data_IF_975356657153
#
_entry.id   IF_975356657153
#
_cell.length_a   1.000
_cell.length_b   1.000
_cell.length_c   1.000
_cell.angle_alpha   90.00
_cell.angle_beta   90.00
_cell.angle_gamma   90.00
#
_symmetry.space_group_name_H-M   'P 1'
#
loop_
_entity.id
_entity.type
_entity.pdbx_description
1 polymer ?
#
# COMPACT_ATOMS: atom_id res chain seq x y z
N UNK A 1 38.40 -15.49 -59.02
CA UNK A 1 38.77 -14.44 -58.64
C UNK A 1 37.57 -14.21 -57.51
N UNK A 2 37.96 -13.93 -55.76
CA UNK A 2 37.51 -13.99 -54.50
C UNK A 2 36.87 -12.03 -55.06
N UNK A 3 35.79 -11.41 -54.44
CA UNK A 3 35.40 -10.19 -54.34
C UNK A 3 35.61 -10.09 -52.73
N UNK A 4 36.40 -9.34 -52.43
CA UNK A 4 36.82 -8.82 -51.03
C UNK A 4 35.60 -8.06 -50.47
N UNK A 5 35.23 -8.19 -49.09
CA UNK A 5 34.10 -7.93 -48.90
C UNK A 5 35.28 -7.15 -47.33
N UNK A 6 35.31 -5.41 -47.72
CA UNK A 6 35.65 -5.01 -46.49
C UNK A 6 34.47 -4.71 -45.49
N UNK A 7 34.56 -5.23 -44.31
CA UNK A 7 33.78 -4.60 -42.86
C UNK A 7 34.62 -4.05 -42.63
N UNK A 8 34.34 -2.22 -42.44
CA UNK A 8 34.82 -1.08 -41.64
C UNK A 8 34.11 -0.82 -40.39
N UNK A 9 34.80 -1.08 -39.15
CA UNK A 9 34.31 -1.00 -37.90
C UNK A 9 33.88 0.57 -37.88
N UNK A 10 33.16 0.93 -37.00
CA UNK A 10 33.09 2.58 -36.72
C UNK A 10 34.11 2.65 -35.50
N UNK A 11 34.71 3.84 -35.51
CA UNK A 11 35.50 4.18 -34.75
C UNK A 11 34.18 4.95 -32.89
N UNK A 12 35.21 4.82 -31.88
CA UNK A 12 34.52 4.76 -30.99
C UNK A 12 34.26 6.53 -30.83
N UNK A 13 32.99 6.67 -30.69
CA UNK A 13 32.45 8.19 -30.17
C UNK A 13 32.68 8.40 -28.92
N UNK A 14 32.89 9.95 -29.04
CA UNK A 14 33.41 10.74 -27.69
C UNK A 14 32.12 10.63 -26.33
N UNK A 15 32.08 10.55 -25.21
CA UNK A 15 30.76 10.62 -24.06
C UNK A 15 30.98 11.95 -23.70
N UNK A 16 29.99 12.61 -24.17
CA UNK A 16 29.27 13.77 -24.07
C UNK A 16 29.12 13.13 -22.45
N UNK A 17 29.85 14.09 -21.94
CA UNK A 17 29.77 14.62 -20.34
C UNK A 17 28.00 15.38 -20.51
N UNK A 18 26.96 14.95 -19.80
CA UNK A 18 25.94 15.62 -19.90
C UNK A 18 26.43 16.01 -18.04
N UNK A 19 26.29 17.61 -18.33
CA UNK A 19 25.89 18.41 -17.12
C UNK A 19 25.27 17.75 -16.13
N UNK A 20 25.54 17.71 -15.25
CA UNK A 20 24.28 17.45 -14.05
C UNK A 20 23.67 19.14 -13.65
N UNK A 21 22.82 19.38 -14.48
CA UNK A 21 21.89 20.16 -13.56
C UNK A 21 21.32 20.36 -12.60
N UNK A 22 21.28 21.04 -11.52
CA UNK A 22 21.58 21.36 -10.43
C UNK A 22 19.51 20.98 -10.37
N UNK A 23 19.85 19.62 -9.55
CA UNK A 23 19.02 19.30 -8.57
C UNK A 23 17.76 19.68 -7.86
N UNK A 24 17.09 21.05 -8.61
CA UNK A 24 15.76 21.59 -7.77
C UNK A 24 15.62 20.56 -6.69
N UNK A 25 15.61 20.59 -5.44
CA UNK A 25 15.54 20.05 -4.15
C UNK A 25 14.15 19.75 -4.69
N UNK A 26 13.28 19.17 -4.75
CA UNK A 26 12.02 18.89 -4.71
C UNK A 26 11.29 18.40 -3.43
N UNK A 27 11.32 19.20 -2.76
CA UNK A 27 10.49 19.13 -1.55
C UNK A 27 9.74 17.66 -1.74
N UNK A 28 9.42 16.65 -1.17
CA UNK A 28 8.86 15.43 -1.91
C UNK A 28 7.26 15.80 -1.59
N UNK A 29 6.42 15.50 -2.41
CA UNK A 29 5.31 16.33 -2.31
C UNK A 29 4.74 15.32 -1.21
N UNK A 30 4.07 15.70 -0.18
CA UNK A 30 2.95 15.26 0.84
C UNK A 30 1.61 15.94 -0.47
N UNK A 31 0.99 14.88 -0.02
CA UNK A 31 -0.67 14.68 -0.25
C UNK A 31 -1.01 15.89 -0.14
N UNK A 32 -1.30 17.14 -1.21
CA UNK A 32 -1.52 18.29 -0.79
C UNK A 32 -3.23 18.28 -0.90
N UNK A 33 -3.24 18.94 0.52
CA UNK A 33 -4.97 18.63 0.94
C UNK A 33 -5.77 19.82 0.18
N UNK A 34 -5.06 20.74 -0.77
CA UNK A 34 -5.79 21.79 -1.90
C UNK A 34 -6.57 20.45 -2.82
N UNK A 35 -6.44 19.28 -2.93
CA UNK A 35 -6.69 18.41 -4.02
C UNK A 35 -8.00 17.55 -3.11
N UNK A 36 -8.09 17.68 -1.64
CA UNK A 36 -9.10 17.24 -0.94
C UNK A 36 -10.38 17.79 -1.68
N UNK A 37 -10.91 16.95 -2.13
CA UNK A 37 -12.35 17.26 -2.87
C UNK A 37 -13.08 16.07 -3.32
N UNK A 38 -14.43 16.26 -2.55
CA UNK A 38 -15.25 15.37 -3.16
C UNK A 38 -15.73 14.94 -4.15
N UNK A 39 -16.26 13.72 -4.27
CA UNK A 39 -16.56 14.26 -6.12
C UNK A 39 -18.41 14.80 -5.83
N UNK A 40 -18.21 15.78 -6.84
CA UNK A 40 -19.68 16.40 -7.14
C UNK A 40 -21.01 15.35 -6.74
N UNK A 41 -22.30 15.41 -6.27
CA UNK A 41 -22.82 15.15 -6.03
C UNK A 41 -24.20 15.55 -7.05
N UNK A 42 -24.99 14.70 -7.23
CA UNK A 42 -26.60 14.87 -7.87
C UNK A 42 -27.45 15.24 -6.96
N UNK A 43 -27.73 15.00 -5.88
CA UNK A 43 -28.17 15.02 -4.75
C UNK A 43 -27.75 15.83 -3.69
N UNK A 44 -28.74 16.69 -3.23
CA UNK A 44 -28.34 17.43 -2.03
C UNK A 44 -27.78 16.81 -0.22
N UNK A 45 -26.91 16.84 -0.10
CA UNK A 45 -26.53 16.17 1.33
C UNK A 45 -27.16 17.06 2.38
N UNK A 46 -27.95 16.73 3.31
CA UNK A 46 -28.55 17.04 4.19
C UNK A 46 -27.28 18.23 5.36
N UNK A 47 -28.14 18.95 5.96
CA UNK A 47 -27.26 20.36 6.52
C UNK A 47 -25.90 19.10 7.58
N UNK A 48 -27.19 18.66 8.19
CA UNK A 48 -25.90 17.71 9.34
C UNK A 48 -25.11 17.04 8.72
N UNK A 49 -25.28 16.60 7.67
CA UNK A 49 -23.83 15.33 6.97
C UNK A 49 -22.74 16.29 6.16
N UNK A 50 -23.20 17.44 6.06
CA UNK A 50 -22.11 18.35 5.28
C UNK A 50 -21.76 19.45 6.60
N UNK A 51 -22.22 19.54 7.83
CA UNK A 51 -21.47 19.80 9.04
C UNK A 51 -20.32 18.44 9.09
N UNK A 52 -20.27 17.18 9.38
CA UNK A 52 -19.43 16.79 9.84
C UNK A 52 -18.49 16.67 8.76
N UNK A 53 -18.60 16.12 7.37
CA UNK A 53 -17.81 16.44 6.21
C UNK A 53 -16.82 17.47 6.62
N UNK A 54 -17.44 18.88 6.57
CA UNK A 54 -16.55 20.15 7.04
C UNK A 54 -15.25 19.72 7.89
N UNK A 55 -15.94 19.26 9.02
CA UNK A 55 -15.24 18.96 10.15
C UNK A 55 -14.05 17.86 9.96
N UNK A 56 -14.40 16.57 9.24
CA UNK A 56 -13.27 15.85 8.48
C UNK A 56 -12.35 16.69 7.97
N UNK A 57 -12.57 17.75 6.58
CA UNK A 57 -12.00 18.34 5.91
C UNK A 57 -11.04 19.01 7.09
N UNK A 58 -11.43 20.25 7.94
CA UNK A 58 -10.94 20.79 9.14
C UNK A 58 -9.88 19.83 9.34
N UNK A 59 -10.39 18.63 9.71
CA UNK A 59 -9.19 17.88 10.90
C UNK A 59 -8.55 17.62 10.29
N UNK A 60 -8.68 17.26 8.71
CA UNK A 60 -7.30 16.74 7.54
C UNK A 60 -6.14 18.15 7.68
N UNK A 61 -7.04 19.40 7.45
CA UNK A 61 -6.42 20.41 7.11
C UNK A 61 -5.11 20.77 8.44
N UNK A 62 -5.74 20.29 9.64
CA UNK A 62 -5.09 20.14 10.82
C UNK A 62 -3.74 19.18 10.99
N UNK A 63 -4.09 18.19 10.33
CA UNK A 63 -2.97 17.25 10.31
C UNK A 63 -1.93 17.29 8.77
N UNK A 64 -2.70 17.90 8.28
CA UNK A 64 -1.19 17.70 6.78
C UNK A 64 -0.27 19.34 7.16
N UNK A 65 -1.58 20.21 8.35
CA UNK A 65 0.06 21.25 8.72
C UNK A 65 0.58 20.85 9.81
N UNK A 66 0.24 19.79 10.75
CA UNK A 66 1.06 19.20 11.48
C UNK A 66 2.31 18.79 10.56
N UNK A 67 1.81 17.86 10.25
CA UNK A 67 2.90 16.83 9.49
C UNK A 67 3.62 18.03 8.81
N UNK A 68 3.06 18.75 8.00
CA UNK A 68 4.06 20.20 7.54
C UNK A 68 5.27 20.85 7.89
N UNK A 69 4.97 21.13 9.39
CA UNK A 69 5.27 21.73 10.42
C UNK A 69 6.31 21.02 11.07
N UNK A 70 5.82 19.69 10.89
CA UNK A 70 6.99 18.80 11.44
C UNK A 70 8.09 18.22 10.15
N UNK A 71 7.71 18.32 8.64
CA UNK A 71 8.86 18.16 8.33
C UNK A 71 9.62 19.44 8.19
N UNK A 72 9.00 20.53 8.40
CA UNK A 72 10.14 21.78 8.71
C UNK A 72 11.21 21.88 9.92
N UNK A 73 10.92 21.07 10.90
CA UNK A 73 11.51 20.47 11.81
C UNK A 73 11.56 19.26 12.47
N UNK A 74 12.33 18.18 12.02
CA UNK A 74 11.88 17.04 11.65
C UNK A 74 13.05 16.37 13.55
N UNK A 75 13.63 17.22 14.23
CA UNK A 75 14.33 17.18 15.16
C UNK A 75 12.41 16.35 16.24
N UNK A 76 11.30 17.36 16.13
CA UNK A 76 10.34 16.88 17.09
C UNK A 76 9.91 15.09 16.61
N UNK A 77 10.15 14.33 15.67
CA UNK A 77 10.34 13.05 15.64
C UNK A 77 10.99 12.18 16.46
N UNK A 78 11.95 13.13 16.97
CA UNK A 78 13.68 12.28 17.61
C UNK A 78 12.66 12.54 19.55
N UNK A 79 11.39 12.93 19.22
CA UNK A 79 10.72 12.78 20.95
C UNK A 79 9.71 11.64 21.32
N UNK A 80 9.77 11.53 21.69
CA UNK A 80 8.54 10.30 21.97
C UNK A 80 7.27 10.61 22.16
N UNK A 81 6.50 10.00 21.69
CA UNK A 81 4.98 10.70 22.00
C UNK A 81 4.59 10.50 23.12
N UNK A 82 3.97 11.32 24.17
CA UNK A 82 3.85 10.96 25.42
C UNK A 82 2.35 10.02 25.61
N UNK A 83 1.94 10.29 24.62
CA UNK A 83 0.25 9.44 24.85
C UNK A 83 0.31 7.85 24.67
N UNK A 84 1.18 7.93 23.50
CA UNK A 84 1.09 6.69 22.12
C UNK A 84 1.27 5.33 23.04
N UNK A 85 0.31 4.36 22.66
CA UNK A 85 0.51 2.68 22.97
C UNK A 85 1.16 2.45 21.70
N UNK A 86 2.14 1.49 22.16
CA UNK A 86 3.20 0.44 20.84
C UNK A 86 4.14 1.17 20.31
N UNK A 87 4.90 2.57 20.92
CA UNK A 87 5.78 3.29 20.11
C UNK A 87 6.98 2.54 20.65
N UNK A 88 7.73 2.13 19.32
CA UNK A 88 9.35 1.86 19.36
C UNK A 88 10.37 2.89 18.63
N UNK A 89 11.66 2.95 19.32
CA UNK A 89 12.51 3.82 18.73
C UNK A 89 13.33 2.91 17.58
N UNK A 90 13.52 3.62 16.66
CA UNK A 90 14.59 3.78 15.58
C UNK A 90 16.22 4.23 15.70
N UNK A 91 16.83 2.84 15.64
CA UNK A 91 18.48 3.86 15.52
C UNK A 91 18.34 2.87 14.00
N UNK A 92 19.40 4.15 13.15
CA UNK A 92 20.31 3.57 12.01
C UNK A 92 21.90 3.36 12.75
N UNK A 93 22.22 2.48 11.65
CA UNK A 93 23.37 1.53 11.74
C UNK A 93 23.92 1.59 10.39
N UNK A 94 24.58 2.07 9.79
CA UNK A 94 24.93 1.88 8.41
C UNK A 94 23.61 1.96 7.76
N UNK A 95 23.51 0.75 6.41
CA UNK A 95 22.32 0.95 5.85
C UNK A 95 21.23 0.08 6.64
N UNK A 96 21.43 -0.39 7.87
CA UNK A 96 19.94 -1.04 8.60
C UNK A 96 19.34 -0.53 9.09
N UNK A 97 18.39 -0.12 9.61
CA UNK A 97 17.18 0.22 10.64
C UNK A 97 17.18 -1.02 11.70
N UNK A 98 17.20 -0.60 13.06
CA UNK A 98 17.03 -1.35 13.85
C UNK A 98 16.15 -0.70 15.35
N UNK A 99 15.34 -1.96 15.62
CA UNK A 99 14.91 -1.00 16.68
C UNK A 99 15.31 -2.29 18.24
N UNK A 100 15.10 -2.27 19.84
CA UNK A 100 15.24 -3.19 20.29
C UNK A 100 13.77 -3.41 20.67
N UNK A 101 14.28 -5.19 21.10
CA UNK A 101 12.71 -5.38 21.66
C UNK A 101 12.86 -5.48 23.09
N UNK A 102 11.64 -6.23 23.59
CA UNK A 102 11.78 -6.38 25.31
C UNK A 102 12.78 -6.64 25.94
N UNK A 103 13.38 -7.35 25.33
CA UNK A 103 14.59 -7.66 25.67
C UNK A 103 15.96 -7.05 25.85
N UNK A 104 15.69 -6.34 25.08
CA UNK A 104 17.10 -5.13 24.61
C UNK A 104 17.79 -5.54 23.40
N UNK A 105 17.17 -6.90 22.77
CA UNK A 105 17.86 -7.45 21.30
C UNK A 105 17.63 -6.13 20.33
N UNK A 106 18.86 -6.22 19.37
CA UNK A 106 18.74 -5.60 18.49
C UNK A 106 17.96 -6.18 17.63
N UNK A 107 17.06 -5.82 16.52
CA UNK A 107 16.53 -6.34 15.72
C UNK A 107 16.11 -5.16 14.50
N UNK A 108 16.27 -6.27 13.42
CA UNK A 108 16.05 -4.88 11.63
C UNK A 108 14.66 -4.80 11.46
N UNK A 109 14.43 -3.60 11.24
CA UNK A 109 13.11 -3.59 10.60
C UNK A 109 13.73 -3.04 9.00
N UNK A 110 12.68 -3.26 8.15
CA UNK A 110 12.51 -3.13 6.76
C UNK A 110 11.94 -1.39 6.79
N UNK A 111 12.81 -0.81 5.66
CA UNK A 111 11.75 0.55 5.47
C UNK A 111 10.56 0.09 5.19
N UNK A 112 10.02 -0.71 4.17
CA UNK A 112 8.42 -1.08 3.96
C UNK A 112 7.62 -1.62 5.67
N UNK A 113 8.17 -2.33 6.40
CA UNK A 113 7.60 -2.31 7.75
C UNK A 113 7.63 -1.19 8.38
N UNK A 114 8.68 0.02 8.49
CA UNK A 114 8.54 1.31 9.50
C UNK A 114 7.37 2.00 8.67
N UNK A 115 7.49 2.51 7.33
CA UNK A 115 6.10 3.12 6.34
C UNK A 115 4.93 2.52 6.95
N UNK A 116 4.62 1.26 6.77
CA UNK A 116 3.23 0.22 6.91
C UNK A 116 2.76 0.07 8.05
N UNK A 117 3.82 0.03 9.00
CA UNK A 117 3.51 -0.58 10.56
C UNK A 117 2.54 0.66 11.23
N UNK A 118 1.65 1.69 10.58
CA UNK A 118 0.83 2.47 11.58
C UNK A 118 -0.28 2.60 11.49
N UNK A 119 -0.60 1.55 9.87
CA UNK A 119 -1.88 0.57 10.07
C UNK A 119 -2.02 -0.86 10.80
N UNK A 120 -1.24 -0.70 11.76
CA UNK A 120 -1.62 -1.35 13.00
C UNK A 120 -1.29 -1.01 14.24
N UNK A 121 -0.97 0.81 13.89
CA UNK A 121 -1.42 1.20 15.09
C UNK A 121 -0.44 1.58 16.42
N UNK A 122 1.35 1.08 15.45
CA UNK A 122 2.33 1.02 15.89
C UNK A 122 3.04 2.80 15.85
N UNK A 123 3.72 3.26 16.41
CA UNK A 123 4.29 4.76 16.11
C UNK A 123 5.46 4.67 16.32
N UNK A 124 6.24 5.48 16.02
CA UNK A 124 7.85 5.60 15.91
C UNK A 124 8.50 6.86 16.44
N UNK A 125 9.57 6.83 16.90
CA UNK A 125 10.16 8.12 17.27
C UNK A 125 11.95 7.60 16.45
N UNK A 126 12.75 8.21 16.38
CA UNK A 126 13.56 7.76 15.80
C UNK A 126 15.12 8.82 16.86
N UNK A 127 16.28 7.97 16.62
CA UNK A 127 17.67 8.10 17.04
C UNK A 127 18.02 9.34 16.24
N UNK A 128 19.29 10.28 17.01
CA UNK A 128 19.61 11.24 15.86
C UNK A 128 20.55 10.47 14.74
N UNK A 129 20.61 9.10 14.56
CA UNK A 129 21.88 8.32 13.49
C UNK A 129 20.33 8.32 12.74
N UNK A 130 19.54 8.40 12.66
CA UNK A 130 18.56 7.67 11.62
C UNK A 130 18.27 9.56 10.45
N UNK A 131 18.24 9.13 9.38
CA UNK A 131 18.31 10.14 8.04
C UNK A 131 17.38 11.06 8.12
N UNK A 132 17.64 12.02 7.56
CA UNK A 132 16.04 13.20 7.64
C UNK A 132 15.30 12.65 6.29
N UNK A 133 15.53 11.73 5.16
CA UNK A 133 15.48 11.16 4.29
C UNK A 133 13.99 10.33 4.68
N UNK A 134 14.76 9.04 5.62
CA UNK A 134 13.73 7.84 6.48
C UNK A 134 12.89 8.76 7.16
N UNK A 135 12.84 10.05 8.14
CA UNK A 135 12.14 10.33 8.76
C UNK A 135 10.98 10.93 8.21
N UNK A 136 11.39 12.42 6.79
CA UNK A 136 10.38 12.77 6.19
C UNK A 136 9.35 11.36 5.52
N UNK A 137 9.96 10.06 4.95
CA UNK A 137 9.10 9.57 4.14
C UNK A 137 8.05 8.42 5.29
N UNK A 138 8.59 8.38 6.40
CA UNK A 138 7.52 7.79 7.63
C UNK A 138 6.54 8.95 7.80
N UNK A 139 7.16 10.48 7.52
CA UNK A 139 6.12 11.57 8.09
C UNK A 139 4.99 11.41 6.75
N UNK A 140 5.33 11.47 5.89
CA UNK A 140 3.95 11.23 4.49
C UNK A 140 3.28 10.04 4.69
N UNK A 141 4.09 9.32 4.73
CA UNK A 141 3.02 7.97 5.25
C UNK A 141 1.95 7.73 6.11
N UNK A 142 2.79 8.53 7.39
CA UNK A 142 1.76 8.72 8.26
C UNK A 142 0.50 10.04 8.11
N UNK A 143 0.63 10.94 7.52
CA UNK A 143 0.07 11.71 6.75
C UNK A 143 -0.50 11.34 5.62
N UNK A 144 -0.39 10.78 5.01
CA UNK A 144 -1.45 10.37 3.88
C UNK A 144 -2.23 8.91 4.04
N UNK A 145 -1.81 7.85 5.52
CA UNK A 145 -2.59 6.97 5.91
C UNK A 145 -3.92 7.90 6.50
N UNK A 146 -3.82 8.88 7.65
CA UNK A 146 -4.57 9.75 8.11
C UNK A 146 -5.54 10.45 6.78
N UNK A 147 -5.36 11.30 6.05
CA UNK A 147 -5.94 11.86 4.85
C UNK A 147 -6.86 10.86 4.35
N UNK A 148 -6.48 9.74 4.02
CA UNK A 148 -6.75 8.32 3.66
C UNK A 148 -8.01 8.00 4.46
N UNK A 149 -7.78 7.75 5.19
CA UNK A 149 -8.99 7.42 6.02
C UNK A 149 -10.03 8.62 6.13
N UNK A 150 -9.40 9.58 6.37
CA UNK A 150 -10.65 10.80 6.44
C UNK A 150 -11.24 10.90 4.93
N UNK A 151 -10.38 10.70 4.00
CA UNK A 151 -11.55 11.21 2.96
C UNK A 151 -12.31 9.94 2.53
N UNK A 152 -11.72 8.66 2.98
CA UNK A 152 -12.59 7.39 3.04
C UNK A 152 -13.94 7.85 3.58
N UNK A 153 -14.18 8.26 4.78
CA UNK A 153 -15.18 8.05 5.67
C UNK A 153 -15.79 9.22 5.21
N UNK A 154 -15.46 10.69 4.85
CA UNK A 154 -16.03 12.01 4.16
C UNK A 154 -16.83 11.13 3.01
N UNK A 155 -16.23 10.13 2.23
CA UNK A 155 -17.01 9.29 1.00
C UNK A 155 -18.26 8.46 1.64
N UNK A 156 -17.91 8.09 2.54
CA UNK A 156 -19.19 6.84 3.07
C UNK A 156 -20.19 8.09 3.61
N UNK A 157 -19.93 8.96 4.50
CA UNK A 157 -20.92 9.90 4.74
C UNK A 157 -22.10 10.91 3.62
N UNK A 158 -21.34 10.95 2.72
CA UNK A 158 -21.67 11.02 1.52
C UNK A 158 -21.84 9.93 0.92
N UNK A 159 -22.43 9.18 0.60
CA UNK A 159 -22.89 8.01 -0.15
C UNK A 159 -24.39 7.53 1.04
N UNK A 160 -24.45 7.70 2.29
CA UNK A 160 -25.03 7.40 3.30
C UNK A 160 -25.91 8.71 2.89
N UNK A 161 -26.27 9.60 2.76
CA UNK A 161 -27.15 11.11 2.20
C UNK A 161 -27.51 10.80 0.66
N UNK A 162 -27.30 9.87 -0.32
CA UNK A 162 -27.92 9.59 -1.34
C UNK A 162 -29.16 8.72 -1.12
N UNK A 163 -30.22 10.00 -1.29
CA UNK A 163 -32.00 9.45 -1.23
C UNK A 163 -31.89 8.09 -2.37
N UNK A 164 -31.30 7.89 -2.78
CA UNK A 164 -31.82 6.55 -4.01
C UNK A 164 -30.72 5.25 -4.14
N UNK A 165 -30.23 5.46 -2.50
CA UNK A 165 -29.23 4.78 -2.49
C UNK A 165 -29.79 3.45 -1.66
N UNK A 166 -29.87 2.10 -2.75
CA UNK A 166 -30.47 0.73 -1.98
C UNK A 166 -29.90 0.35 -0.70
N UNK A 167 -31.08 -0.31 -0.11
CA UNK A 167 -31.51 -0.76 0.98
C UNK A 167 -29.69 -1.66 1.67
N UNK A 168 -29.25 -2.40 0.85
CA UNK A 168 -28.32 -3.35 0.40
C UNK A 168 -26.61 -2.29 0.72
N UNK A 169 -26.41 -1.76 -0.08
CA UNK A 169 -25.13 -0.49 -0.34
C UNK A 169 -25.70 -0.10 1.06
N UNK A 170 -26.63 0.60 1.70
CA UNK A 170 -26.82 1.58 2.73
C UNK A 170 -26.52 0.56 4.09
N UNK A 171 -27.12 -0.47 4.64
CA UNK A 171 -26.58 -0.97 5.27
C UNK A 171 -25.00 -1.47 5.56
N UNK A 172 -24.26 -1.75 3.92
CA UNK A 172 -23.06 -1.93 3.33
C UNK A 172 -22.08 -0.73 4.14
N UNK A 173 -22.49 0.28 3.59
CA UNK A 173 -21.61 1.57 3.85
C UNK A 173 -22.04 1.94 5.38
N UNK A 174 -22.86 1.92 5.82
CA UNK A 174 -22.97 2.04 7.65
C UNK A 174 -22.30 1.24 8.50
N UNK A 175 -21.99 -0.26 8.26
CA UNK A 175 -21.32 -1.24 8.76
C UNK A 175 -19.79 -0.77 8.57
N UNK A 176 -19.36 0.03 7.23
CA UNK A 176 -18.47 0.52 7.31
C UNK A 176 -17.72 1.23 7.80
N UNK A 177 -18.50 2.29 8.00
CA UNK A 177 -19.06 3.47 8.80
C UNK A 177 -18.54 3.11 10.16
N UNK A 178 -19.78 2.69 10.92
CA UNK A 178 -19.76 1.70 12.13
C UNK A 178 -17.78 1.26 12.92
N UNK A 179 -17.39 0.37 11.98
CA UNK A 179 -16.15 0.12 12.19
C UNK A 179 -15.21 1.04 12.01
N UNK A 180 -15.20 1.81 11.44
CA UNK A 180 -14.16 2.92 11.56
C UNK A 180 -14.41 3.44 12.57
N UNK A 181 -16.00 3.84 12.91
CA UNK A 181 -15.97 5.01 14.64
C UNK A 181 -15.78 3.91 15.64
N UNK A 182 -15.72 2.74 15.31
CA UNK A 182 -15.61 2.08 17.22
C UNK A 182 -14.27 1.33 16.80
N UNK A 183 -13.58 1.58 15.99
CA UNK A 183 -12.03 1.19 15.50
C UNK A 183 -11.71 -0.51 16.02
N UNK A 184 -13.07 -1.10 15.79
CA UNK A 184 -13.26 -2.32 16.04
C UNK A 184 -13.31 -3.33 14.63
N UNK A 185 -12.06 -3.54 13.79
CA UNK A 185 -12.00 -4.33 12.81
C UNK A 185 -12.42 -5.22 12.92
N UNK A 186 -13.41 -5.96 11.89
CA UNK A 186 -13.64 -7.28 11.69
C UNK A 186 -12.71 -8.10 11.37
N UNK A 187 -12.49 -9.42 11.42
CA UNK A 187 -11.69 -10.29 11.46
C UNK A 187 -10.99 -10.75 9.48
N UNK A 188 -12.05 -10.46 8.58
CA UNK A 188 -11.89 -10.16 7.41
C UNK A 188 -11.29 -9.22 6.75
N UNK A 189 -11.30 -7.89 7.34
CA UNK A 189 -10.73 -6.59 7.16
C UNK A 189 -9.39 -6.47 7.83
N UNK A 190 -9.35 -7.31 8.90
CA UNK A 190 -7.45 -7.59 9.22
C UNK A 190 -6.76 -8.46 8.53
N UNK A 191 -7.15 -9.32 8.18
CA UNK A 191 -6.59 -10.33 7.07
C UNK A 191 -6.36 -9.62 5.57
N UNK A 192 -7.49 -8.54 5.04
CA UNK A 192 -7.11 -8.05 4.07
C UNK A 192 -6.33 -6.96 4.03
N UNK A 193 -6.07 -6.17 5.21
CA UNK A 193 -5.23 -5.64 5.72
C UNK A 193 -3.58 -5.94 5.73
N UNK A 194 -3.74 -7.11 6.30
CA UNK A 194 -2.15 -7.98 6.49
C UNK A 194 -1.98 -8.21 4.94
N UNK A 195 -2.16 -9.00 4.24
CA UNK A 195 -2.03 -9.33 3.20
C UNK A 195 -1.77 -7.90 2.10
N UNK A 196 -2.19 -6.66 2.12
CA UNK A 196 -2.13 -5.78 1.45
C UNK A 196 -0.85 -5.64 1.91
N UNK A 197 -0.93 -5.06 3.40
CA UNK A 197 0.94 -4.71 3.68
C UNK A 197 1.65 -5.47 3.54
N UNK A 198 1.66 -6.69 3.42
CA UNK A 198 2.54 -7.71 3.21
C UNK A 198 2.83 -7.18 1.37
N UNK A 199 2.37 -6.97 0.52
CA UNK A 199 2.48 -6.49 -1.04
C UNK A 199 3.18 -5.24 -0.50
N UNK A 200 2.73 -4.27 0.02
CA UNK A 200 3.02 -2.76 0.16
C UNK A 200 4.36 -3.09 0.66
N UNK A 201 4.74 -3.73 1.72
CA UNK A 201 6.37 -3.64 2.34
C UNK A 201 7.39 -3.90 1.20
N UNK A 202 6.85 -5.45 0.67
CA UNK A 202 7.69 -5.70 -0.68
C UNK A 202 7.93 -4.67 -1.83
N UNK A 203 6.56 -3.81 -2.78
CA UNK A 203 6.43 -2.76 -3.54
C UNK A 203 7.90 -1.43 -2.54
N UNK A 204 7.70 -1.26 -1.58
CA UNK A 204 8.45 -0.50 -0.90
C UNK A 204 10.11 -0.49 -0.84
N UNK A 205 10.44 -1.67 -0.20
CA UNK A 205 11.30 -2.01 -0.26
C UNK A 205 12.32 -2.67 -1.54
N UNK A 206 11.63 -2.88 -2.40
CA UNK A 206 12.17 -3.63 -3.56
C UNK A 206 12.03 -2.79 -5.22
N UNK A 207 10.22 -1.88 -4.89
CA UNK A 207 10.08 -1.46 -6.06
C UNK A 207 10.01 -2.31 -7.58
N UNK A 208 8.83 -3.43 -7.26
CA UNK A 208 9.49 -4.30 -8.54
C UNK A 208 7.57 -4.16 -8.91
N UNK A 209 6.64 -3.33 -8.02
CA UNK A 209 5.26 -2.88 -8.64
C UNK A 209 5.01 -2.07 -7.54
N UNK A 210 3.95 -1.30 -7.96
CA UNK A 210 3.08 -0.47 -6.82
C UNK A 210 1.80 -1.30 -6.02
N UNK A 211 1.50 -0.91 -4.68
CA UNK A 211 0.41 -0.97 -4.39
C UNK A 211 -0.76 0.31 -4.41
N UNK A 212 -2.19 0.36 -4.58
CA UNK A 212 -3.03 1.40 -4.11
C UNK A 212 -4.57 0.81 -3.13
N UNK A 213 -4.54 1.57 -2.36
CA UNK A 213 -5.40 1.36 -1.81
C UNK A 213 -6.88 1.31 -2.80
N UNK A 214 -7.80 0.72 -2.53
CA UNK A 214 -9.53 1.13 -3.39
C UNK A 214 -9.87 2.34 -2.53
N UNK A 215 -11.05 2.85 -3.39
CA UNK A 215 -11.93 3.56 -1.90
C UNK A 215 -12.58 2.90 -1.93
N UNK A 216 -13.58 3.24 -1.23
CA UNK A 216 -15.12 2.40 0.10
C UNK A 216 -15.97 2.52 -1.43
N UNK A 217 -16.08 3.63 -2.66
CA UNK A 217 -17.15 3.18 -3.48
C UNK A 217 -16.53 1.71 -4.21
N UNK A 218 -15.41 1.99 -5.36
CA UNK A 218 -14.28 1.26 -5.75
C UNK A 218 -14.70 -0.32 -4.73
N UNK A 219 -14.45 -0.85 -3.69
CA UNK A 219 -14.80 -1.72 -2.46
C UNK A 219 -16.12 -2.11 -2.63
N UNK A 220 -16.81 -1.35 -2.64
CA UNK A 220 -18.29 -1.74 -2.31
C UNK A 220 -19.21 -2.10 -4.19
N UNK A 221 -18.28 -1.47 -4.99
CA UNK A 221 -19.11 -2.08 -6.34
C UNK A 221 -18.43 -3.08 -6.75
N UNK A 222 -16.99 -3.04 -6.89
CA UNK A 222 -16.13 -4.04 -7.46
C UNK A 222 -15.60 -4.97 -6.80
N UNK A 223 -15.57 -5.14 -5.75
CA UNK A 223 -15.27 -6.00 -4.76
C UNK A 223 -13.78 -6.32 -4.69
N UNK A 224 -12.97 -4.96 -5.07
CA UNK A 224 -11.46 -5.35 -5.15
C UNK A 224 -11.02 -4.37 -3.91
N UNK A 225 -10.10 -4.98 -2.83
CA UNK A 225 -9.61 -5.06 -1.92
C UNK A 225 -8.28 -3.99 -2.12
N UNK A 226 -7.41 -3.56 -2.94
CA UNK A 226 -6.54 -3.45 -3.24
C UNK A 226 -6.23 -3.65 -4.42
N UNK A 227 -4.86 -2.71 -5.50
CA UNK A 227 -4.58 -2.92 -6.77
C UNK A 227 -3.00 -3.28 -7.01
N UNK A 228 -2.64 -3.99 -7.71
CA UNK A 228 -0.76 -3.94 -7.72
C UNK A 228 -0.98 -3.23 -9.11
N UNK A 229 -0.22 -2.59 -9.70
CA UNK A 229 0.34 -2.08 -10.93
C UNK A 229 2.19 -2.19 -10.97
N UNK A 230 2.07 -2.67 -12.55
CA UNK A 230 3.31 -2.34 -12.65
C UNK A 230 4.61 -1.58 -12.71
N UNK A 231 5.22 -1.13 -12.33
CA UNK A 231 6.44 -0.35 -12.53
C UNK A 231 7.38 -1.01 -13.10
N UNK A 232 7.62 -0.43 -14.67
CA UNK A 232 8.50 -1.04 -15.55
C UNK A 232 10.10 -0.40 -14.88
N UNK A 233 10.81 -1.70 -14.43
CA UNK A 233 11.90 -1.78 -14.27
C UNK A 233 12.37 -3.60 -13.45
N UNK A 234 12.69 -4.38 -14.93
CA UNK A 234 14.04 -5.25 -14.81
C UNK A 234 15.04 -4.85 -15.58
N UNK A 235 15.90 -4.41 -14.89
CA UNK A 235 17.09 -4.09 -15.60
C UNK A 235 18.08 -5.64 -14.86
N UNK A 236 18.33 -5.68 -16.67
CA UNK A 236 19.26 -7.16 -16.85
C UNK A 236 18.46 -8.15 -17.30
N UNK A 237 17.22 -8.19 -17.55
CA UNK A 237 16.39 -9.39 -18.28
C UNK A 237 15.78 -8.75 -19.61
N UNK A 238 16.29 -8.78 -20.80
CA UNK A 238 16.08 -8.91 -21.99
C UNK A 238 14.67 -9.45 -22.38
N UNK A 239 13.62 -8.57 -21.95
CA UNK A 239 12.15 -9.04 -22.18
C UNK A 239 11.70 -8.32 -23.42
N UNK A 240 10.88 -8.21 -25.03
CA UNK A 240 10.32 -7.95 -25.57
C UNK A 240 9.11 -7.42 -24.34
N UNK A 241 8.56 -6.24 -23.87
CA UNK A 241 7.66 -5.71 -23.65
C UNK A 241 7.58 -4.20 -23.71
N UNK A 242 6.06 -4.15 -24.65
CA UNK A 242 5.63 -3.08 -25.32
C UNK A 242 5.68 -1.93 -23.77
N UNK A 243 6.21 -0.67 -24.26
CA UNK A 243 6.56 0.31 -22.87
C UNK A 243 4.96 1.16 -22.45
N UNK A 244 3.88 0.74 -23.35
CA UNK A 244 2.67 1.16 -23.17
C UNK A 244 1.83 0.54 -22.38
N UNK A 245 1.90 -1.07 -21.77
CA UNK A 245 1.46 -1.71 -21.46
C UNK A 245 1.54 -2.00 -19.74
N UNK A 246 0.80 -0.76 -19.33
CA UNK A 246 0.68 -0.97 -17.82
C UNK A 246 -0.51 -1.84 -17.36
N UNK A 247 0.38 -2.94 -16.55
CA UNK A 247 -0.57 -4.23 -16.34
C UNK A 247 -0.92 -3.47 -14.83
N UNK A 248 -2.43 -3.24 -14.95
CA UNK A 248 -3.16 -3.09 -13.57
C UNK A 248 -3.75 -5.02 -12.90
N UNK A 249 -3.58 -5.38 -11.83
CA UNK A 249 -4.01 -6.14 -10.97
C UNK A 249 -5.11 -5.95 -10.07
N UNK A 250 -6.45 -5.82 -10.14
CA UNK A 250 -7.66 -5.95 -9.54
C UNK A 250 -7.43 -6.65 -8.22
N UNK A 251 -7.50 -6.75 -7.11
CA UNK A 251 -7.19 -7.82 -6.50
C UNK A 251 -8.34 -8.25 -5.15
N UNK A 252 -8.97 -9.52 -5.03
CA UNK A 252 -9.97 -9.48 -4.31
C UNK A 252 -9.33 -10.63 -3.58
N UNK A 253 -9.71 -10.73 -2.52
CA UNK A 253 -9.43 -11.63 -1.17
C UNK A 253 -10.44 -12.00 -0.90
N UNK A 254 -10.11 -13.93 -0.05
CA UNK A 254 -11.05 -14.83 0.32
C UNK A 254 -10.62 -16.01 1.88
N UNK A 255 -11.20 -15.74 2.19
CA UNK A 255 -11.01 -16.88 3.58
C UNK A 255 -11.84 -17.89 3.75
N UNK A 256 -12.47 -18.01 2.90
CA UNK A 256 -13.68 -19.24 2.54
C UNK A 256 -12.91 -19.82 1.80
N UNK A 257 -12.46 -21.05 1.93
CA UNK A 257 -11.99 -21.84 0.70
C UNK A 257 -12.80 -22.97 0.09
N UNK A 258 -14.16 -22.66 0.67
CA UNK A 258 -14.86 -24.10 0.00
C UNK A 258 -15.16 -23.78 -1.66
N UNK A 259 -15.39 -24.51 -2.41
CA UNK A 259 -15.13 -24.45 -3.64
C UNK A 259 -16.31 -23.84 -4.33
N UNK A 260 -17.20 -23.98 -3.86
CA UNK A 260 -18.61 -22.65 -3.91
C UNK A 260 -18.31 -21.12 -3.84
N UNK A 261 -17.58 -20.92 -2.50
CA UNK A 261 -17.12 -19.42 -2.34
C UNK A 261 -16.15 -18.88 -3.46
N UNK A 262 -15.45 -20.00 -3.84
CA UNK A 262 -14.29 -19.59 -4.74
C UNK A 262 -15.16 -19.02 -5.99
N UNK A 263 -15.90 -20.66 -6.35
CA UNK A 263 -16.50 -20.21 -7.77
C UNK A 263 -17.41 -18.77 -7.46
N UNK A 264 -18.25 -18.68 -6.55
CA UNK A 264 -19.06 -17.36 -6.51
C UNK A 264 -17.80 -16.11 -6.51
N UNK A 265 -17.25 -16.31 -6.22
CA UNK A 265 -16.14 -15.10 -5.94
C UNK A 265 -15.62 -14.77 -7.41
N UNK A 266 -15.44 -15.84 -7.90
CA UNK A 266 -14.70 -15.93 -9.65
C UNK A 266 -15.78 -15.57 -10.32
N UNK A 267 -16.42 -16.01 -10.18
CA UNK A 267 -17.90 -15.36 -11.36
C UNK A 267 -18.23 -14.05 -11.02
N UNK A 268 -17.95 -13.37 -10.27
CA UNK A 268 -18.49 -12.12 -9.54
C UNK A 268 -17.58 -11.47 -10.00
N UNK A 269 -16.31 -11.35 -9.77
CA UNK A 269 -15.14 -11.14 -10.59
C UNK A 269 -14.83 -11.02 -12.12
N UNK A 270 -15.57 -12.02 -12.99
CA UNK A 270 -15.54 -11.60 -13.71
C UNK A 270 -17.25 -11.28 -14.53
N UNK A 271 -18.39 -10.45 -13.96
CA UNK A 271 -19.15 -10.10 -13.86
C UNK A 271 -18.65 -8.09 -13.83
N UNK A 272 -17.98 -8.28 -12.66
CA UNK A 272 -17.75 -6.83 -12.45
C UNK A 272 -16.36 -6.32 -13.90
N UNK A 273 -15.65 -7.36 -14.01
CA UNK A 273 -15.08 -6.83 -15.72
C UNK A 273 -16.04 -6.67 -16.78
N UNK A 274 -17.26 -7.51 -16.95
CA UNK A 274 -18.19 -6.62 -17.86
C UNK A 274 -18.42 -5.42 -18.01
N UNK A 275 -18.35 -4.91 -16.06
CA UNK A 275 -19.22 -3.67 -16.45
C UNK A 275 -18.00 -2.63 -16.81
N UNK A 276 -16.73 -3.15 -16.19
CA UNK A 276 -15.30 -2.47 -16.24
C UNK A 276 -15.29 -2.33 -17.78
N UNK A 277 -15.54 -3.31 -18.66
CA UNK A 277 -15.17 -2.86 -19.97
C UNK A 277 -15.70 -1.78 -21.04
N UNK A 278 -16.70 -0.75 -20.28
CA UNK A 278 -16.87 0.94 -20.66
C UNK A 278 -15.76 1.86 -20.15
N UNK A 279 -15.01 1.74 -19.27
CA UNK A 279 -14.04 2.17 -18.40
C UNK A 279 -12.61 1.76 -19.02
N UNK A 280 -11.58 2.45 -19.42
CA UNK A 280 -10.59 1.49 -20.86
C UNK A 280 -9.30 0.84 -19.32
N UNK A 281 -9.66 -0.25 -18.62
CA UNK A 281 -8.68 -0.70 -18.04
C UNK A 281 -9.27 -1.89 -18.29
N UNK A 282 -8.02 -2.75 -18.96
CA UNK A 282 -7.92 -4.23 -18.65
C UNK A 282 -7.00 -5.17 -17.74
N UNK A 283 -7.89 -4.44 -16.28
CA UNK A 283 -7.12 -4.90 -15.16
C UNK A 283 -7.44 -6.04 -15.14
N UNK A 284 -6.42 -6.75 -14.59
CA UNK A 284 -6.45 -8.42 -14.48
C UNK A 284 -6.79 -8.97 -12.85
N UNK A 285 -8.06 -9.29 -12.97
CA UNK A 285 -8.18 -9.74 -11.55
C UNK A 285 -7.65 -11.11 -10.98
N UNK A 286 -7.49 -10.91 -9.60
CA UNK A 286 -6.63 -11.92 -8.76
C UNK A 286 -7.07 -12.05 -7.82
N UNK A 287 -7.78 -13.60 -7.50
CA UNK A 287 -8.33 -14.21 -5.83
C UNK A 287 -6.98 -14.64 -5.46
N UNK A 288 -7.18 -14.04 -3.92
CA UNK A 288 -5.97 -14.31 -3.28
C UNK A 288 -6.66 -14.98 -2.25
N UNK A 289 -6.52 -16.69 -1.52
CA UNK A 289 -6.62 -17.03 -0.70
C UNK A 289 -5.69 -17.29 0.70
N UNK A 290 -6.77 -17.37 1.19
CA UNK A 290 -5.43 -17.39 3.00
C UNK A 290 -6.55 -17.80 4.05
N UNK A 291 -6.09 -19.27 4.45
CA UNK A 291 -6.90 -20.21 5.77
C UNK A 291 -6.59 -18.78 7.08
N UNK A 292 -7.75 -19.08 6.83
CA UNK A 292 -8.15 -17.95 8.42
C UNK A 292 -7.49 -18.18 9.85
N UNK A 293 -7.43 -19.35 9.86
CA UNK A 293 -6.80 -20.26 11.39
C UNK A 293 -5.46 -20.06 11.37
N UNK A 294 -4.72 -20.00 10.51
CA UNK A 294 -2.90 -19.49 10.09
C UNK A 294 -2.97 -17.93 10.36
N UNK A 295 -3.89 -17.44 9.88
CA UNK A 295 -3.69 -15.98 10.27
C UNK A 295 -4.12 -15.49 11.33
N UNK A 296 -5.32 -16.43 12.38
CA UNK A 296 -5.43 -15.82 13.36
C UNK A 296 -4.51 -16.23 14.92
N UNK A 297 -3.56 -17.61 14.52
CA UNK A 297 -2.75 -17.51 14.87
C UNK A 297 -1.67 -16.89 14.95
N UNK A 298 -1.10 -16.20 13.99
CA UNK A 298 -0.20 -14.97 13.51
C UNK A 298 -0.66 -13.86 14.32
N UNK A 299 -1.80 -13.63 14.11
CA UNK A 299 -2.59 -11.92 14.60
C UNK A 299 -2.05 -12.36 16.01
N UNK A 300 -2.98 -13.57 16.53
CA UNK A 300 -2.77 -13.51 18.32
C UNK A 300 -1.30 -13.44 18.93
N UNK A 301 -0.41 -13.96 18.19
CA UNK A 301 1.17 -14.16 18.66
C UNK A 301 1.71 -12.46 18.14
N UNK A 302 1.54 -11.80 17.02
CA UNK A 302 1.85 -10.40 16.91
C UNK A 302 0.91 -9.58 18.08
N UNK A 303 -0.30 -9.67 18.10
CA UNK A 303 -1.11 -8.64 18.53
C UNK A 303 -0.57 -8.97 20.24
N UNK A 304 -0.29 -9.63 20.83
CA UNK A 304 0.61 -10.51 22.42
C UNK A 304 1.93 -9.06 22.65
N UNK A 305 2.86 -9.00 21.45
CA UNK A 305 3.77 -7.98 22.00
C UNK A 305 3.51 -6.64 20.89
N UNK A 306 2.93 -6.65 19.67
CA UNK A 306 2.91 -5.78 18.68
C UNK A 306 4.07 -5.07 18.39
N UNK A 307 5.11 -5.92 18.13
CA UNK A 307 6.45 -6.15 17.70
C UNK A 307 6.29 -5.39 16.36
N UNK A 308 7.44 -4.35 15.62
CA UNK A 308 7.52 -4.18 14.38
C UNK A 308 7.55 -4.97 13.14
N UNK A 309 6.49 -4.64 11.96
CA UNK A 309 6.67 -5.38 10.99
C UNK A 309 5.10 -6.15 11.10
N UNK A 310 4.17 -5.94 11.77
CA UNK A 310 3.16 -6.47 11.31
C UNK A 310 3.03 -7.96 11.58
N UNK A 311 1.64 -8.27 11.55
CA UNK A 311 1.16 -9.68 11.97
C UNK A 311 1.47 -11.09 10.76
N UNK A 312 2.30 -10.44 10.00
CA UNK A 312 2.83 -11.21 8.13
C UNK A 312 4.36 -11.85 8.81
N UNK A 313 4.90 -10.83 9.58
CA UNK A 313 6.23 -10.94 9.91
C UNK A 313 6.13 -12.29 10.73
N UNK A 314 4.91 -12.91 11.13
CA UNK A 314 5.06 -14.19 12.44
C UNK A 314 4.33 -15.35 10.90
N UNK A 315 3.84 -15.28 9.53
CA UNK A 315 3.65 -15.79 8.59
C UNK A 315 4.73 -16.91 8.60
N UNK A 316 4.87 -18.47 8.21
CA UNK A 316 5.53 -19.30 7.72
C UNK A 316 6.11 -18.92 6.15
N UNK A 317 6.98 -18.97 6.13
CA UNK A 317 7.82 -18.67 4.76
C UNK A 317 7.11 -19.11 3.45
N UNK A 318 6.84 -20.58 3.33
CA UNK A 318 5.76 -21.09 2.79
C UNK A 318 4.33 -20.72 2.35
N UNK A 319 3.72 -19.71 2.86
CA UNK A 319 2.53 -18.87 3.25
C UNK A 319 2.84 -17.88 2.66
N UNK A 320 3.89 -17.21 3.21
CA UNK A 320 4.19 -15.83 2.27
C UNK A 320 4.32 -16.24 0.67
N UNK A 321 4.98 -17.39 0.37
CA UNK A 321 5.32 -17.65 -0.96
C UNK A 321 3.85 -18.26 -1.61
N UNK A 322 2.51 -18.60 -1.31
CA UNK A 322 1.76 -19.23 -1.62
C UNK A 322 1.06 -17.39 -1.86
N UNK A 323 0.83 -17.03 -1.19
CA UNK A 323 -0.03 -15.49 -1.21
C UNK A 323 1.00 -15.36 -2.51
N UNK A 324 2.53 -14.61 -2.25
CA UNK A 324 2.96 -13.93 -3.58
C UNK A 324 2.28 -14.78 -4.88
N UNK A 325 2.81 -15.98 -5.48
CA UNK A 325 2.55 -17.01 -6.18
C UNK A 325 0.96 -16.41 -6.63
N UNK A 326 0.00 -16.47 -5.77
CA UNK A 326 -1.41 -16.51 -6.28
C UNK A 326 -1.29 -14.77 -6.95
N UNK A 327 -1.28 -13.87 -6.24
CA UNK A 327 -1.24 -12.82 -6.90
C UNK A 327 -0.43 -12.42 -7.97
N UNK A 328 0.90 -12.77 -8.35
CA UNK A 328 1.68 -12.82 -9.44
C UNK A 328 1.72 -13.51 -10.04
N UNK A 329 1.31 -14.71 -10.41
CA UNK A 329 0.75 -15.58 -11.51
C UNK A 329 -0.22 -14.88 -12.60
N UNK A 330 -0.61 -13.77 -11.85
CA UNK A 330 -1.69 -13.50 -13.27
C UNK A 330 -0.36 -12.74 -14.15
N UNK A 331 0.45 -11.77 -13.43
CA UNK A 331 1.44 -11.00 -14.13
C UNK A 331 2.35 -11.48 -14.61
N UNK A 332 3.12 -12.03 -14.36
CA UNK A 332 4.39 -12.95 -14.13
C UNK A 332 4.18 -14.57 -14.88
N UNK A 333 5.39 -14.73 -15.68
CA UNK A 333 5.98 -16.32 -15.83
C UNK A 333 6.40 -16.96 -14.73
N UNK A 334 6.05 -17.72 -14.72
CA UNK A 334 6.58 -18.88 -13.33
C UNK A 334 7.57 -18.64 -13.13
N UNK A 335 8.80 -18.60 -14.06
CA UNK A 335 9.77 -18.64 -13.73
C UNK A 335 10.23 -16.88 -13.38
N UNK A 336 10.00 -16.04 -13.82
CA UNK A 336 10.11 -14.71 -12.58
C UNK A 336 9.82 -14.42 -11.71
N UNK A 337 8.54 -15.24 -11.51
CA UNK A 337 8.06 -15.00 -9.88
C UNK A 337 8.97 -15.81 -9.10
N UNK A 338 9.79 -17.23 -9.85
CA UNK A 338 10.73 -17.87 -8.86
C UNK A 338 11.74 -17.01 -8.49
N UNK A 339 12.45 -16.35 -9.78
CA UNK A 339 13.55 -15.35 -9.69
C UNK A 339 13.44 -14.21 -8.69
N UNK A 340 12.22 -13.79 -8.75
CA UNK A 340 11.92 -12.38 -7.66
C UNK A 340 11.93 -12.96 -5.95
N UNK A 341 11.10 -14.15 -6.09
CA UNK A 341 11.10 -14.72 -4.19
C UNK A 341 11.70 -14.72 -4.05
N UNK A 342 13.28 -15.43 -4.92
CA UNK A 342 14.60 -15.99 -4.60
C UNK A 342 15.18 -14.49 -3.92
N UNK A 343 15.00 -13.55 -4.95
CA UNK A 343 15.66 -12.09 -4.33
C UNK A 343 15.50 -11.41 -3.47
N UNK A 344 14.27 -11.93 -2.94
CA UNK A 344 13.49 -11.17 -1.85
C UNK A 344 13.66 -12.00 -0.86
N UNK A 345 14.72 -13.19 -0.64
CA UNK A 345 14.90 -14.24 -0.10
C UNK A 345 16.37 -14.08 0.35
N UNK A 346 16.82 -13.36 -0.64
CA UNK A 346 18.47 -13.07 -0.19
C UNK A 346 18.85 -12.04 0.87
N UNK A 347 19.44 -13.04 2.02
CA UNK A 347 19.74 -11.82 3.07
C UNK A 347 20.99 -11.15 2.38
N UNK A 348 20.39 -9.59 2.83
CA UNK A 348 21.25 -8.48 2.16
C UNK A 348 22.41 -8.20 3.49
#
# INVERSE_FOLDING_TARGET
MPIEAHTSQPAPGEIERVSVSEAEEKTPELFDISEFQLPKTDYQIPVATALKIQSLEQSLRETYADAKGKSENLSELEKKPEQAKNVWQIEQQADKLIYRDERGQAQEISFGELLTDGEWGLQYYFDKSVTDEIKLEYLKAEAQRKMHAGYNKALLLQELANPDLDEYKRTGYQAMLDDMESGQEHFGLQIEKAVKNFFKKISIDHQFFEVYDTDVKKDMRDKIDFILANVHHLQGVAVEEDPNAKKEIDVQFTTNLSPENIWNKSSQLQRAREHSKTESTDAIQALIKMDGRNFRFSQNRWAAKKTPGGPDKAWRAGTKWELFQQAMRKFLKPEEIDAYWTMLNKKK
#
